data_IF_059962240047
#
_entry.id   IF_059962240047
#
_cell.length_a   1.000
_cell.length_b   1.000
_cell.length_c   1.000
_cell.angle_alpha   90.00
_cell.angle_beta   90.00
_cell.angle_gamma   90.00
#
_symmetry.space_group_name_H-M   'P 1'
#
loop_
_entity.id
_entity.type
_entity.pdbx_description
1 polymer ?
#
# COMPACT_ATOMS: atom_id res chain seq x y z
N UNK A 1 -0.62 15.26 -3.17
CA UNK A 1 -0.46 14.04 -1.79
C UNK A 1 -1.41 14.70 -0.85
N UNK A 2 -1.19 15.75 -0.32
CA UNK A 2 -1.64 15.99 1.34
C UNK A 2 -3.28 15.88 1.12
N UNK A 3 -3.55 16.46 0.09
CA UNK A 3 -5.25 16.76 -0.08
C UNK A 3 -6.16 15.36 -0.49
N UNK A 4 -5.22 14.48 -1.46
CA UNK A 4 -5.45 13.23 -1.72
C UNK A 4 -5.90 12.31 -0.42
N UNK A 5 -5.08 12.68 0.42
CA UNK A 5 -5.10 11.62 1.78
C UNK A 5 -5.92 12.35 2.24
N UNK A 6 -6.16 13.47 2.64
CA UNK A 6 -7.67 14.32 3.27
C UNK A 6 -8.93 13.62 2.57
N UNK A 7 -8.68 13.65 1.23
CA UNK A 7 -10.27 13.40 0.59
C UNK A 7 -10.43 11.63 1.11
N UNK A 8 -9.34 10.62 0.41
CA UNK A 8 -9.69 9.13 1.05
C UNK A 8 -9.64 8.88 2.63
N UNK A 9 -9.56 9.65 3.50
CA UNK A 9 -9.83 9.75 4.75
C UNK A 9 -11.23 10.19 5.03
N UNK A 10 -11.73 11.34 4.70
CA UNK A 10 -13.24 11.53 4.75
C UNK A 10 -14.19 10.60 4.14
N UNK A 11 -13.62 10.11 2.95
CA UNK A 11 -14.33 8.79 2.19
C UNK A 11 -14.60 7.18 2.86
N UNK A 12 -13.45 6.93 3.13
CA UNK A 12 -13.20 5.90 4.30
C UNK A 12 -13.98 5.65 5.54
N UNK A 13 -13.34 7.08 6.28
CA UNK A 13 -13.53 6.90 7.59
C UNK A 13 -12.05 6.23 8.60
N UNK A 14 -12.51 5.89 9.71
CA UNK A 14 -11.51 4.95 10.09
C UNK A 14 -10.92 3.96 9.21
N UNK A 15 -9.89 3.28 9.01
CA UNK A 15 -9.55 1.91 8.15
C UNK A 15 -8.55 1.71 8.80
N UNK A 16 -8.79 0.18 9.07
CA UNK A 16 -7.92 -0.85 9.59
C UNK A 16 -7.73 -1.50 8.05
N UNK A 17 -6.23 -1.93 7.98
CA UNK A 17 -5.62 -2.57 7.18
C UNK A 17 -4.86 -4.21 7.85
N UNK A 18 -4.79 -4.98 7.23
CA UNK A 18 -4.54 -6.53 7.31
C UNK A 18 -3.76 -6.58 5.85
N UNK A 19 -2.68 -7.27 5.79
CA UNK A 19 -1.82 -7.88 4.78
C UNK A 19 -1.38 -9.18 4.81
N UNK A 20 -1.76 -9.96 3.77
CA UNK A 20 -1.76 -11.78 3.54
C UNK A 20 -0.90 -11.59 2.79
N UNK A 21 -0.15 -12.93 2.63
CA UNK A 21 0.40 -13.25 1.34
C UNK A 21 1.30 -12.29 0.86
N UNK A 22 2.29 -12.26 1.98
CA UNK A 22 3.30 -10.57 1.82
C UNK A 22 4.67 -11.49 1.26
N UNK A 23 5.04 -11.33 -0.07
CA UNK A 23 6.53 -11.45 -0.88
C UNK A 23 7.29 -10.15 -1.08
N UNK A 24 8.14 -10.54 -0.53
CA UNK A 24 9.04 -9.62 0.07
C UNK A 24 10.45 -10.01 -0.92
N UNK A 25 11.13 -8.99 -1.70
CA UNK A 25 12.05 -9.45 -2.46
C UNK A 25 12.93 -8.02 -2.70
N UNK A 26 14.62 -8.61 -2.36
CA UNK A 26 15.37 -7.51 -2.28
C UNK A 26 16.55 -7.52 -3.78
N UNK A 27 16.95 -7.22 -4.65
CA UNK A 27 17.34 -7.10 -5.88
C UNK A 27 18.33 -5.74 -5.88
N UNK A 28 19.62 -5.80 -5.55
CA UNK A 28 21.01 -4.90 -5.44
C UNK A 28 20.25 -3.28 -4.98
N UNK A 29 19.56 -1.94 -5.50
CA UNK A 29 19.23 -1.13 -4.65
C UNK A 29 17.32 -0.83 -5.01
N UNK A 30 17.21 -2.58 -5.02
CA UNK A 30 15.61 -2.34 -5.24
C UNK A 30 14.96 -3.36 -4.63
N UNK A 31 13.61 -2.97 -3.58
CA UNK A 31 12.61 -3.60 -2.95
C UNK A 31 11.34 -3.74 -3.78
N UNK A 32 10.90 -5.28 -4.05
CA UNK A 32 9.65 -5.40 -4.45
C UNK A 32 8.94 -6.18 -2.96
N UNK A 33 7.77 -5.38 -3.11
CA UNK A 33 6.34 -6.02 -1.98
C UNK A 33 5.19 -6.17 -2.66
N UNK A 34 5.16 -7.63 -2.45
CA UNK A 34 3.56 -7.44 -2.55
C UNK A 34 2.58 -8.41 -1.70
N UNK A 35 1.65 -8.45 -2.41
CA UNK A 35 0.87 -9.32 -0.89
C UNK A 35 -0.71 -8.62 -1.51
N UNK A 36 -1.94 -9.14 -0.54
CA UNK A 36 -3.30 -8.76 -0.39
C UNK A 36 -3.42 -8.47 0.72
N UNK A 37 -4.07 -7.15 0.66
CA UNK A 37 -5.02 -6.11 1.83
C UNK A 37 -6.27 -6.60 1.84
N UNK A 38 -6.80 -6.74 3.23
CA UNK A 38 -8.31 -6.62 3.88
C UNK A 38 -8.04 -5.58 4.22
N UNK A 39 -9.33 -4.45 3.61
CA UNK A 39 -9.23 -3.19 4.62
C UNK A 39 -10.81 -3.31 4.86
N UNK A 40 -10.69 -2.72 6.14
CA UNK A 40 -11.88 -2.59 6.82
C UNK A 40 -12.57 -1.46 6.95
N UNK A 41 -13.13 -0.65 6.42
CA UNK A 41 -13.64 0.84 6.32
C UNK A 41 -14.75 1.08 7.73
N UNK A 42 -15.18 2.29 7.85
CA UNK A 42 -16.01 2.56 8.64
C UNK A 42 -17.48 2.74 8.07
N UNK A 43 -16.99 3.44 6.92
CA UNK A 43 -17.68 3.95 5.74
C UNK A 43 -18.44 3.28 4.21
N UNK A 44 -17.31 2.33 4.58
CA UNK A 44 -17.25 1.63 2.72
C UNK A 44 -17.16 0.27 2.95
N UNK A 45 -16.74 -0.46 4.14
CA UNK A 45 -17.51 -1.94 4.36
C UNK A 45 -15.62 -2.62 4.59
N UNK A 46 -15.37 -3.75 4.02
CA UNK A 46 -14.53 -4.10 3.43
C UNK A 46 -14.21 -4.19 2.31
N UNK A 47 -12.94 -3.81 1.72
CA UNK A 47 -12.62 -3.60 0.24
C UNK A 47 -10.97 -4.92 0.60
N UNK A 48 -10.87 -5.61 -0.34
CA UNK A 48 -10.05 -6.41 -0.42
C UNK A 48 -9.16 -6.24 -1.94
N UNK A 49 -8.18 -7.01 -2.06
CA UNK A 49 -7.11 -7.02 -2.94
C UNK A 49 -6.20 -7.03 -2.80
N UNK A 50 -5.37 -6.66 -4.10
CA UNK A 50 -3.94 -7.23 -4.34
C UNK A 50 -2.97 -5.79 -4.31
N UNK A 51 -1.82 -5.76 -3.56
CA UNK A 51 -0.98 -4.31 -3.85
C UNK A 51 0.57 -5.02 -3.93
N UNK A 52 1.05 -4.17 -5.08
CA UNK A 52 2.58 -4.22 -5.66
C UNK A 52 3.24 -2.92 -5.79
N UNK A 53 4.09 -3.29 -4.86
CA UNK A 53 5.08 -2.00 -4.51
C UNK A 53 6.74 -2.17 -4.98
N UNK A 54 6.99 -1.30 -6.04
CA UNK A 54 8.59 -1.23 -5.94
C UNK A 54 9.36 0.26 -5.51
N UNK A 55 10.45 -0.17 -4.57
CA UNK A 55 11.43 0.65 -3.56
C UNK A 55 12.77 0.76 -4.59
N UNK A 56 12.97 2.19 -4.34
CA UNK A 56 14.62 2.04 -4.59
C UNK A 56 15.26 2.62 -3.76
N UNK A 57 16.73 2.60 -3.14
CA UNK A 57 17.24 3.18 -2.48
C UNK A 57 17.66 4.39 -2.72
N UNK A 58 17.88 5.07 -2.04
CA UNK A 58 18.21 7.00 -2.18
C UNK A 58 18.67 7.17 -1.25
N UNK A 59 20.21 7.00 -0.72
CA UNK A 59 20.91 7.16 0.13
C UNK A 59 20.68 6.40 1.32
N UNK A 60 20.23 6.74 2.93
CA UNK A 60 20.53 5.63 3.61
C UNK A 60 19.18 5.27 4.06
N UNK A 61 18.21 5.27 3.27
CA UNK A 61 16.75 5.09 2.92
C UNK A 61 16.34 4.60 1.59
N UNK A 62 15.07 4.10 1.87
CA UNK A 62 14.13 3.69 0.48
C UNK A 62 13.04 4.40 0.14
N UNK A 63 12.61 5.07 -0.96
CA UNK A 63 11.44 5.52 -1.34
C UNK A 63 10.88 4.42 -2.59
N UNK A 64 9.41 4.57 -2.13
CA UNK A 64 8.49 4.14 -3.09
C UNK A 64 8.34 4.78 -4.46
N UNK A 65 8.60 4.03 -5.40
CA UNK A 65 8.63 4.43 -7.14
C UNK A 65 7.45 4.02 -7.85
N UNK A 66 7.07 3.18 -7.69
CA UNK A 66 5.76 2.32 -7.90
C UNK A 66 4.99 2.07 -7.02
N UNK A 67 3.31 2.48 -6.84
CA UNK A 67 2.52 1.77 -5.99
C UNK A 67 1.07 1.65 -6.42
N UNK A 68 1.04 -0.40 -6.46
CA UNK A 68 -0.54 0.01 -7.69
C UNK A 68 -1.45 -1.42 -7.00
N UNK A 69 -2.29 -1.35 -6.88
CA UNK A 69 -3.78 -1.80 -6.44
C UNK A 69 -4.47 -2.48 -7.42
N UNK A 70 -5.07 -3.76 -7.13
CA UNK A 70 -6.43 -4.21 -7.96
C UNK A 70 -7.20 -4.89 -7.11
N UNK A 71 -8.21 -4.39 -7.19
CA UNK A 71 -9.94 -4.90 -6.96
C UNK A 71 -10.46 -6.13 -6.90
#
# INVERSE_FOLDING_TARGET
>A
MKHQFEEADAAMGKASTKITEEIYQMAGDFIILTGKYEMATEKMGELKGDFTQFWKKTGDTYKIIYDGYTF
#
